data_IF_300403926159
#
_entry.id   IF_300403926159
#
_cell.length_a   1.000
_cell.length_b   1.000
_cell.length_c   1.000
_cell.angle_alpha   90.00
_cell.angle_beta   90.00
_cell.angle_gamma   90.00
#
_symmetry.space_group_name_H-M   'P 1'
#
loop_
_entity.id
_entity.type
_entity.pdbx_description
1 polymer ?
#
# COMPACT_ATOMS: atom_id res chain seq x y z
N UNK A 1 8.19 15.97 20.23
CA UNK A 1 7.56 14.59 20.69
C UNK A 1 7.78 13.78 19.15
N UNK A 2 7.92 12.27 19.51
CA UNK A 2 9.40 12.00 19.41
C UNK A 2 9.49 11.37 17.74
N UNK A 3 10.33 10.74 16.79
CA UNK A 3 10.33 10.10 15.38
C UNK A 3 10.11 9.21 15.12
N UNK A 4 9.39 9.12 14.25
CA UNK A 4 9.36 8.18 13.18
C UNK A 4 10.18 6.87 12.62
N UNK A 5 10.02 5.74 13.74
CA UNK A 5 10.63 4.94 13.31
C UNK A 5 9.57 3.78 12.65
N UNK A 6 10.23 3.93 11.47
CA UNK A 6 9.85 3.04 10.18
C UNK A 6 10.86 1.72 10.34
N UNK A 7 10.24 1.11 11.29
CA UNK A 7 11.22 -0.63 11.22
C UNK A 7 10.35 -1.07 10.04
N UNK A 8 10.95 -1.20 8.86
CA UNK A 8 11.02 -1.86 7.63
C UNK A 8 11.29 -3.19 8.20
N UNK A 9 11.37 -3.83 8.98
CA UNK A 9 11.41 -5.35 9.26
C UNK A 9 10.37 -6.23 8.45
N UNK A 10 10.37 -6.68 7.56
CA UNK A 10 9.24 -8.02 7.53
C UNK A 10 9.75 -9.51 7.14
N UNK A 11 9.97 -9.76 8.58
CA UNK A 11 9.76 -11.47 8.81
C UNK A 11 8.40 -11.52 8.23
N UNK A 12 8.55 -12.49 8.01
CA UNK A 12 6.91 -13.92 8.08
C UNK A 12 6.56 -14.37 6.87
N UNK A 13 7.25 -15.02 6.53
CA UNK A 13 7.11 -16.49 5.84
C UNK A 13 5.47 -16.60 5.70
N UNK A 14 4.96 -17.70 5.18
CA UNK A 14 3.42 -18.14 5.20
C UNK A 14 1.94 -17.64 4.95
N UNK A 15 1.63 -17.89 4.23
CA UNK A 15 0.97 -19.11 3.51
C UNK A 15 0.87 -19.06 1.74
N UNK A 16 1.72 -19.90 1.06
CA UNK A 16 0.59 -20.05 -0.12
C UNK A 16 -0.44 -20.84 -0.81
N UNK A 17 -0.91 -20.21 -1.99
CA UNK A 17 -0.74 -21.14 -2.93
C UNK A 17 -0.11 -20.69 -4.61
N UNK A 18 0.60 -21.11 -4.82
CA UNK A 18 1.17 -21.10 -6.10
C UNK A 18 1.32 -19.51 -7.05
N UNK A 19 1.94 -18.85 -6.60
CA UNK A 19 1.94 -17.06 -7.44
C UNK A 19 3.10 -16.52 -7.25
N UNK A 20 4.01 -15.56 -7.64
CA UNK A 20 5.55 -15.04 -7.31
C UNK A 20 5.19 -14.70 -5.76
N UNK A 21 5.91 -14.72 -4.99
CA UNK A 21 5.50 -13.74 -3.80
C UNK A 21 5.86 -12.67 -3.61
N UNK A 22 4.64 -11.91 -4.04
CA UNK A 22 4.32 -10.64 -3.63
C UNK A 22 4.30 -10.73 -2.75
N UNK A 23 5.40 -9.27 -2.27
CA UNK A 23 5.73 -8.89 -0.58
C UNK A 23 4.32 -8.28 -0.04
N UNK A 24 4.05 -7.67 1.21
CA UNK A 24 2.88 -7.00 1.33
C UNK A 24 2.54 -5.89 0.95
N UNK A 25 3.99 -5.37 0.65
CA UNK A 25 3.82 -4.10 -0.25
C UNK A 25 3.63 -4.18 -1.88
N UNK A 26 3.63 -5.51 -2.58
CA UNK A 26 3.15 -5.35 -4.09
C UNK A 26 1.35 -5.99 -3.77
N UNK A 27 0.99 -7.10 -2.78
CA UNK A 27 -0.34 -6.41 -2.60
C UNK A 27 -1.00 -5.14 -2.13
N UNK A 28 -0.77 -4.42 -1.28
CA UNK A 28 -0.55 -2.83 -1.14
C UNK A 28 -0.67 -2.15 -2.90
N UNK A 29 0.41 -2.68 -3.55
CA UNK A 29 0.31 -2.11 -5.11
C UNK A 29 -0.89 -2.24 -5.66
N UNK A 30 -0.80 -3.62 -5.87
CA UNK A 30 -2.24 -4.20 -6.43
C UNK A 30 -3.72 -3.84 -6.64
N UNK A 31 -3.84 -3.89 -5.19
CA UNK A 31 -4.95 -3.40 -4.09
C UNK A 31 -5.47 -1.40 -4.90
N UNK A 32 -4.28 -0.86 -4.54
CA UNK A 32 -4.41 0.29 -5.31
C UNK A 32 -4.09 0.45 -6.37
N UNK A 33 -3.81 -0.16 -7.69
CA UNK A 33 -3.76 -0.67 -8.89
C UNK A 33 -4.78 -0.79 -9.28
N UNK A 34 -5.84 -1.30 -8.61
CA UNK A 34 -7.75 -1.44 -8.91
C UNK A 34 -8.33 -0.34 -9.63
N UNK A 35 -8.99 -0.45 -10.61
CA UNK A 35 -9.92 0.59 -10.73
C UNK A 35 -10.83 1.37 -10.11
N UNK A 36 -11.22 0.97 -9.33
CA UNK A 36 -11.73 1.42 -7.71
C UNK A 36 -10.81 2.01 -6.76
N UNK A 37 -9.23 1.45 -6.95
CA UNK A 37 -8.41 2.08 -5.52
C UNK A 37 -9.22 1.30 -4.31
N UNK A 38 -8.84 1.65 -3.65
CA UNK A 38 -8.61 0.58 -1.88
C UNK A 38 -9.11 1.88 -0.85
N UNK A 39 -9.92 1.77 0.39
CA UNK A 39 -9.96 2.06 1.29
C UNK A 39 -9.46 1.86 2.29
N UNK A 40 -9.04 2.59 2.73
CA UNK A 40 -7.89 2.74 4.33
C UNK A 40 -8.34 1.02 5.11
N UNK A 41 -9.60 0.71 5.45
CA UNK A 41 -9.98 -0.55 6.14
C UNK A 41 -9.58 -1.83 4.82
N UNK A 42 -9.61 -1.62 3.55
CA UNK A 42 -9.34 -2.78 2.96
C UNK A 42 -8.00 -3.00 2.60
N UNK A 43 -7.06 -1.97 2.50
CA UNK A 43 -5.73 -1.59 2.68
C UNK A 43 -5.21 -2.17 4.07
N UNK A 44 -5.63 -2.07 5.16
CA UNK A 44 -5.33 -2.65 6.81
C UNK A 44 -5.70 -4.43 6.55
N UNK A 45 -7.00 -4.79 6.14
CA UNK A 45 -7.26 -5.90 5.75
C UNK A 45 -6.16 -7.32 5.37
N UNK A 46 -5.72 -6.43 4.02
CA UNK A 46 -4.86 -7.21 3.20
C UNK A 46 -3.58 -7.60 3.66
N UNK A 47 -3.13 -6.06 3.92
CA UNK A 47 -1.39 -6.21 4.70
C UNK A 47 -1.18 -6.32 6.47
N UNK A 48 -2.70 -6.69 7.09
CA UNK A 48 -2.57 -6.41 8.38
C UNK A 48 -1.81 -5.16 8.84
N UNK A 49 -1.03 -3.97 8.40
CA UNK A 49 -0.58 -2.94 8.29
C UNK A 49 -1.81 -2.08 9.14
N UNK A 50 -1.64 -1.34 10.44
CA UNK A 50 -1.74 -0.04 11.07
C UNK A 50 -2.23 1.27 9.84
N UNK A 51 -2.72 2.03 10.36
CA UNK A 51 -3.36 3.09 9.44
C UNK A 51 -2.12 3.75 8.90
N UNK A 52 -1.04 4.19 10.22
CA UNK A 52 0.29 4.95 10.28
C UNK A 52 1.37 4.52 9.12
N UNK A 53 1.37 3.01 9.39
CA UNK A 53 1.91 2.14 8.73
C UNK A 53 1.91 2.28 7.03
N UNK A 54 0.17 2.25 6.80
CA UNK A 54 0.37 2.46 5.14
C UNK A 54 0.21 3.39 4.91
N UNK A 55 0.32 4.90 5.52
CA UNK A 55 0.79 5.71 5.34
C UNK A 55 2.12 6.45 4.99
N UNK A 56 2.90 5.68 6.09
CA UNK A 56 4.43 5.20 5.82
C UNK A 56 4.89 4.78 4.38
N UNK A 57 4.58 4.11 3.93
CA UNK A 57 4.40 2.96 2.90
C UNK A 57 4.04 4.10 1.45
N UNK A 58 2.90 4.63 1.57
CA UNK A 58 2.14 5.29 0.46
C UNK A 58 3.37 6.38 -0.10
N UNK A 59 3.81 6.92 0.86
CA UNK A 59 4.66 8.57 0.98
C UNK A 59 5.77 8.76 0.77
N UNK A 60 6.92 6.88 0.91
CA UNK A 60 7.74 6.47 0.70
C UNK A 60 8.24 5.56 -0.29
N UNK A 61 7.62 4.07 -0.28
CA UNK A 61 7.68 3.07 -0.70
C UNK A 61 7.01 3.06 -2.05
N UNK A 62 6.04 3.69 -2.26
CA UNK A 62 4.70 4.21 -3.83
C UNK A 62 5.77 4.93 -4.51
N UNK A 63 6.14 5.73 -3.90
CA UNK A 63 7.24 6.98 -4.87
C UNK A 63 8.78 6.30 -4.69
N UNK A 64 9.27 5.90 -4.60
CA UNK A 64 10.44 5.16 -5.02
C UNK A 64 10.12 4.39 -5.95
N UNK A 65 8.99 3.64 -5.76
CA UNK A 65 8.95 2.55 -6.86
C UNK A 65 8.30 3.78 -8.65
N UNK A 66 8.28 4.46 -8.29
CA UNK A 66 7.61 5.41 -9.48
C UNK A 66 6.05 5.70 -9.72
N UNK A 67 4.93 5.09 -8.68
CA UNK A 67 3.59 5.25 -8.31
C UNK A 67 3.39 6.51 -7.42
N UNK A 68 2.50 7.61 -8.28
CA UNK A 68 2.12 8.26 -7.92
C UNK A 68 0.49 8.13 -6.72
N UNK A 69 0.70 8.64 -5.94
CA UNK A 69 -0.89 7.98 -5.00
C UNK A 69 -1.73 9.26 -4.84
N UNK A 70 -3.18 8.84 -5.65
CA UNK A 70 -3.82 10.28 -5.54
C UNK A 70 -5.16 9.49 -4.74
N UNK A 71 -5.94 10.55 -3.69
CA UNK A 71 -6.42 10.36 -2.78
C UNK A 71 -8.25 11.08 -3.52
N UNK A 72 -8.92 10.09 -3.64
CA UNK A 72 -10.57 10.93 -4.10
C UNK A 72 -11.43 10.54 -3.17
N UNK A 73 -12.53 11.33 -3.04
CA UNK A 73 -13.36 11.71 -1.65
C UNK A 73 -14.55 10.81 -2.64
N UNK A 74 -14.73 9.74 -2.10
CA UNK A 74 -16.03 8.72 -2.21
C UNK A 74 -17.16 8.93 -1.20
N UNK A 75 -18.19 8.14 -1.42
CA UNK A 75 -19.71 8.27 -0.72
C UNK A 75 -19.21 7.26 0.28
N UNK A 76 -18.51 6.56 0.70
CA UNK A 76 -18.17 6.18 1.89
C UNK A 76 -16.67 5.92 1.77
N UNK A 77 -16.56 7.67 2.08
CA UNK A 77 -15.06 7.49 3.03
C UNK A 77 -14.12 8.28 2.32
N UNK A 78 -12.65 7.73 2.01
CA UNK A 78 -11.85 8.16 1.00
C UNK A 78 -11.10 7.21 0.50
N UNK A 79 -11.30 7.34 -0.72
CA UNK A 79 -10.58 6.13 -1.72
C UNK A 79 -9.03 6.52 -2.29
N UNK A 80 -8.01 5.65 -2.03
CA UNK A 80 -6.62 5.87 -2.39
C UNK A 80 -6.21 5.05 -3.70
N UNK A 81 -5.59 5.35 -5.22
CA UNK A 81 -5.21 4.78 -6.15
C UNK A 81 -3.94 5.01 -6.16
N UNK A 82 -3.43 4.48 -6.98
CA UNK A 82 -1.91 4.51 -7.70
C UNK A 82 -1.85 4.90 -8.95
N UNK A 83 -1.23 5.42 -9.64
CA UNK A 83 -1.00 6.09 -11.31
C UNK A 83 0.23 5.52 -11.51
N UNK A 84 0.86 4.72 -12.09
CA UNK A 84 2.45 4.37 -12.82
C UNK A 84 2.39 5.99 -12.85
N UNK A 85 3.50 6.34 -12.77
CA UNK A 85 4.55 7.63 -13.49
C UNK A 85 4.94 6.81 -14.74
N UNK A 86 4.72 6.57 -16.26
CA UNK A 86 5.20 5.82 -16.53
C UNK A 86 6.77 6.73 -16.97
N UNK A 87 7.66 6.36 -17.00
CA UNK A 87 9.46 6.95 -16.66
C UNK A 87 9.85 6.20 -15.80
N UNK A 88 10.63 4.74 -15.74
CA UNK A 88 11.88 4.13 -15.27
C UNK A 88 12.53 3.48 -16.09
#
# INVERSE_FOLDING_TARGET
MTKANIDIDTSGDTLAPAGPRLSKLDHLIALLGGPDGASMAQMMAVTAWQAHSIRGAMAGALKRKGYTVVSAKAEVGRRWRIMQEAGQ
#
